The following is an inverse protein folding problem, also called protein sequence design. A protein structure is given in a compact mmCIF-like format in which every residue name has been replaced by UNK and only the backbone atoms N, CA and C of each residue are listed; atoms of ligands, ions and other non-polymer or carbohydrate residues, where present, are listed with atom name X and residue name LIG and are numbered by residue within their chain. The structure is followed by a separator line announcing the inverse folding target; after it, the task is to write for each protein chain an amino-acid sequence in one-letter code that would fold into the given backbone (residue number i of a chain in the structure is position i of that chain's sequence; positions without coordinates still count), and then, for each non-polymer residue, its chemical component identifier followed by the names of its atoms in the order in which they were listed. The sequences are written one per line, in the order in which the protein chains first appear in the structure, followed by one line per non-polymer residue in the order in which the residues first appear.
data_IF_711838682092
#
_entry.id   IF_711838682092
#
_cell.length_a   1.000
_cell.length_b   1.000
_cell.length_c   1.000
_cell.angle_alpha   90.00
_cell.angle_beta   90.00
_cell.angle_gamma   90.00
#
_symmetry.space_group_name_H-M   'P 1'
#
loop_
_entity.id
_entity.type
_entity.pdbx_description
1 polymer ?
#
# COMPACT_ATOMS: atom_id res chain seq x y z
N UNK A 1 11.66 25.24 -4.14
CA UNK A 1 11.33 25.21 -3.08
C UNK A 1 9.63 25.53 -2.87
N UNK A 2 8.93 26.27 -3.62
CA UNK A 2 7.73 26.69 -3.97
C UNK A 2 6.65 24.94 -4.31
N UNK A 3 7.14 24.71 -5.21
CA UNK A 3 6.42 23.35 -5.61
C UNK A 3 5.72 21.80 -4.62
N UNK A 4 7.30 21.70 -3.73
CA UNK A 4 7.07 20.84 -2.56
C UNK A 4 5.46 20.74 -1.47
N UNK A 5 4.74 22.06 -1.35
CA UNK A 5 3.78 22.51 -0.48
C UNK A 5 2.39 21.49 -1.83
N UNK A 6 2.87 21.86 -3.16
CA UNK A 6 1.75 21.39 -4.12
C UNK A 6 1.42 20.07 -4.12
N UNK A 7 2.68 19.36 -4.06
CA UNK A 7 3.07 18.20 -3.89
C UNK A 7 2.62 17.09 -1.92
N UNK A 8 2.45 18.26 -1.88
CA UNK A 8 2.14 17.71 0.04
C UNK A 8 0.29 17.78 -0.33
N UNK A 9 0.14 18.79 -0.86
CA UNK A 9 -1.74 18.89 -1.04
C UNK A 9 -2.00 17.75 -1.82
N UNK A 10 -1.76 17.58 -2.66
CA UNK A 10 -2.13 16.55 -3.92
C UNK A 10 -2.05 15.41 -3.20
N UNK A 11 -0.87 15.12 -2.16
CA UNK A 11 -0.72 13.65 -2.06
C UNK A 11 -1.48 13.48 -0.65
N UNK A 12 -2.18 14.54 0.37
CA UNK A 12 -2.79 14.69 1.29
C UNK A 12 -4.27 14.48 0.87
N UNK A 13 -4.41 15.14 -0.39
CA UNK A 13 -5.99 14.96 -0.69
C UNK A 13 -6.16 13.41 -1.01
N UNK A 14 -5.11 13.36 -1.79
CA UNK A 14 -4.88 11.78 -2.13
C UNK A 14 -5.54 10.21 -1.20
N UNK A 15 -4.27 10.97 -0.23
CA UNK A 15 -4.56 10.15 0.57
C UNK A 15 -5.83 9.64 1.78
N UNK A 16 -6.59 10.95 1.49
CA UNK A 16 -7.82 11.11 2.69
C UNK A 16 -9.11 10.53 1.66
N UNK A 17 -9.40 10.53 0.18
CA UNK A 17 -10.00 9.52 -0.15
C UNK A 17 -9.90 8.10 0.04
N UNK A 18 -8.54 7.72 -0.21
CA UNK A 18 -7.78 6.38 -0.31
C UNK A 18 -8.39 6.37 0.94
N UNK A 19 -8.31 6.84 2.13
CA UNK A 19 -8.49 6.27 3.72
C UNK A 19 -9.83 5.78 3.91
N UNK A 20 -10.60 6.21 2.91
CA UNK A 20 -11.66 4.81 2.70
C UNK A 20 -12.33 4.08 1.63
N UNK A 21 -12.15 4.45 0.66
CA UNK A 21 -12.13 3.69 -0.89
C UNK A 21 -11.81 2.64 -0.85
N UNK A 22 -10.56 2.12 -0.23
CA UNK A 22 -10.30 0.99 -0.43
C UNK A 22 -11.03 0.16 0.21
N UNK A 23 -11.58 0.03 1.13
CA UNK A 23 -12.32 -1.03 2.26
C UNK A 23 -13.77 -0.63 1.76
N UNK A 24 -13.96 0.65 1.57
CA UNK A 24 -15.66 1.26 1.38
C UNK A 24 -16.25 0.74 -0.49
N UNK A 25 -15.18 0.33 -1.53
CA UNK A 25 -15.68 -0.52 -3.00
C UNK A 25 -16.05 -2.07 -2.78
N UNK A 26 -15.18 -2.78 -2.11
CA UNK A 26 -15.90 -3.95 -1.93
C UNK A 26 -17.33 -3.77 -0.85
N UNK A 27 -17.35 -3.01 -0.07
CA UNK A 27 -19.33 -2.92 0.77
C UNK A 27 -19.77 -2.50 -0.64
N UNK A 28 -19.86 -1.58 -1.22
CA UNK A 28 -20.29 -1.02 -1.98
C UNK A 28 -20.67 -2.29 -3.30
N UNK A 29 -19.57 -2.89 -3.92
CA UNK A 29 -20.01 -3.97 -4.90
C UNK A 29 -21.18 -4.71 -4.40
N UNK A 30 -21.34 -5.00 -3.27
CA UNK A 30 -21.55 -6.25 -2.50
C UNK A 30 -23.31 -5.70 -2.38
N UNK A 31 -23.02 -4.78 -2.07
CA UNK A 31 -24.09 -3.33 -1.66
C UNK A 31 -25.18 -3.02 -2.95
N UNK A 32 -24.77 -3.12 -4.20
CA UNK A 32 -25.49 -3.33 -5.57
C UNK A 32 -25.72 -4.47 -6.21
N UNK A 33 -25.57 -5.73 -5.16
CA UNK A 33 -25.59 -6.65 -6.31
C UNK A 33 -24.45 -7.45 -6.68
N UNK A 34 -23.10 -7.24 -6.43
CA UNK A 34 -22.23 -8.12 -6.66
C UNK A 34 -21.89 -9.39 -6.06
N UNK A 35 -21.39 -10.43 -6.00
CA UNK A 35 -20.98 -11.68 -4.93
C UNK A 35 -20.07 -11.18 -4.70
N UNK A 36 -19.63 -12.26 -3.54
CA UNK A 36 -18.36 -11.93 -3.17
C UNK A 36 -17.01 -12.59 -4.00
N UNK A 37 -17.32 -13.30 -4.88
CA UNK A 37 -16.40 -13.76 -5.95
C UNK A 37 -16.28 -12.55 -7.10
N UNK A 38 -17.12 -12.40 -7.01
CA UNK A 38 -17.20 -11.19 -8.24
C UNK A 38 -16.16 -9.98 -7.62
N UNK A 39 -16.49 -9.67 -6.75
CA UNK A 39 -15.43 -8.46 -5.79
C UNK A 39 -14.09 -9.00 -6.12
N UNK A 40 -13.54 -10.28 -5.78
CA UNK A 40 -12.64 -10.88 -6.41
C UNK A 40 -11.68 -10.78 -7.25
N UNK A 41 -12.60 -11.29 -8.57
CA UNK A 41 -12.34 -10.72 -9.38
C UNK A 41 -11.75 -9.69 -9.84
N UNK A 42 -12.65 -8.76 -9.93
CA UNK A 42 -12.64 -6.82 -9.57
C UNK A 42 -11.64 -6.48 -9.18
N UNK A 43 -10.81 -7.00 -8.19
CA UNK A 43 -9.72 -7.01 -7.33
C UNK A 43 -8.73 -7.62 -7.77
N UNK A 44 -8.68 -8.46 -8.44
CA UNK A 44 -7.60 -9.66 -9.53
C UNK A 44 -7.48 -8.59 -10.27
N UNK A 45 -8.58 -7.90 -11.69
CA UNK A 45 -8.09 -7.34 -12.48
C UNK A 45 -7.75 -5.64 -12.62
N UNK A 46 -8.32 -5.07 -11.24
CA UNK A 46 -7.81 -4.02 -11.12
C UNK A 46 -5.97 -4.02 -10.35
N UNK A 47 -5.62 -5.12 -9.95
CA UNK A 47 -4.35 -5.17 -9.41
C UNK A 47 -3.48 -5.72 -10.73
N UNK A 48 -3.77 -6.47 -11.73
CA UNK A 48 -2.85 -6.52 -13.12
C UNK A 48 -3.31 -5.21 -13.76
N UNK A 49 -4.30 -4.54 -13.46
CA UNK A 49 -4.05 -3.11 -14.44
C UNK A 49 -3.49 -2.04 -13.42
N UNK A 50 -3.59 -2.11 -12.81
CA UNK A 50 -2.70 -1.27 -11.61
C UNK A 50 -1.16 -1.60 -11.93
N UNK A 51 -0.54 -3.01 -11.88
CA UNK A 51 0.67 -3.19 -12.10
C UNK A 51 1.15 -2.33 -13.35
N UNK A 52 0.21 -2.78 -14.70
CA UNK A 52 0.66 -2.04 -16.23
C UNK A 52 0.50 -0.83 -16.23
N UNK A 53 -0.39 -0.09 -15.52
CA UNK A 53 -0.38 1.47 -14.64
C UNK A 53 0.68 2.03 -14.05
N UNK A 54 1.44 1.34 -13.23
CA UNK A 54 2.62 1.80 -12.85
C UNK A 54 3.66 1.65 -13.90
N UNK A 55 3.77 0.62 -14.08
CA UNK A 55 5.07 0.55 -15.39
C UNK A 55 5.02 1.92 -16.65
N UNK A 56 4.00 1.75 -16.87
CA UNK A 56 3.70 2.83 -18.31
C UNK A 56 3.76 4.11 -17.74
N UNK A 57 3.16 4.49 -16.42
CA UNK A 57 3.62 5.69 -15.73
C UNK A 57 5.26 6.08 -15.33
N UNK A 58 5.79 4.97 -15.18
CA UNK A 58 7.49 4.84 -14.68
C UNK A 58 7.85 5.36 -16.45
N UNK A 59 7.40 4.94 -16.95
CA UNK A 59 8.34 4.90 -18.94
C UNK A 59 7.82 6.27 -19.22
N UNK A 60 6.25 6.86 -19.48
CA UNK A 60 5.82 7.86 -19.82
C UNK A 60 6.63 8.90 -18.69
N UNK A 61 6.53 8.88 -17.39
CA UNK A 61 7.29 10.40 -17.13
C UNK A 61 8.62 10.46 -17.00
N UNK A 62 9.44 9.08 -17.45
CA UNK A 62 11.00 9.27 -17.67
C UNK A 62 11.00 10.05 -18.86
N UNK A 63 10.09 9.61 -20.13
CA UNK A 63 10.54 9.59 -21.91
C UNK A 63 10.01 11.07 -22.10
N UNK A 64 8.70 11.38 -21.79
CA UNK A 64 8.22 12.52 -22.06
C UNK A 64 7.55 13.87 -21.58
N UNK A 65 7.00 13.45 -19.54
CA UNK A 65 6.78 14.78 -18.92
C UNK A 65 5.93 14.18 -17.94
N UNK A 66 6.95 14.61 -16.89
CA UNK A 66 6.27 13.93 -15.16
C UNK A 66 4.97 14.82 -15.27
N UNK A 67 4.87 15.88 -15.51
CA UNK A 67 3.70 16.29 -15.24
C UNK A 67 2.48 15.57 -15.84
N UNK A 68 2.71 15.35 -17.30
CA UNK A 68 1.68 15.19 -18.32
C UNK A 68 1.04 14.01 -18.14
N UNK A 69 2.12 12.80 -17.42
CA UNK A 69 1.60 11.56 -16.68
C UNK A 69 1.24 11.72 -15.83
N UNK A 70 1.35 12.72 -14.71
CA UNK A 70 0.73 12.60 -13.19
C UNK A 70 -0.70 12.73 -13.79
N UNK A 71 -0.62 13.70 -14.31
CA UNK A 71 -2.45 14.70 -14.93
C UNK A 71 -3.14 13.34 -15.51
N UNK A 72 -2.24 12.63 -16.48
CA UNK A 72 -3.22 10.88 -16.88
C UNK A 72 -3.75 10.11 -15.77
N UNK A 73 -2.32 9.74 -14.89
CA UNK A 73 -2.76 9.08 -13.87
C UNK A 73 -3.51 9.45 -13.00
N UNK A 74 -3.80 10.47 -12.99
CA UNK A 74 -4.87 11.26 -11.62
C UNK A 74 -5.47 11.57 -12.14
N UNK A 75 -6.13 11.68 -13.29
CA UNK A 75 -7.92 11.30 -14.08
C UNK A 75 -8.27 10.26 -14.16
N UNK A 76 -7.53 9.14 -13.92
CA UNK A 76 -8.26 7.91 -13.91
C UNK A 76 -9.46 7.56 -13.12
N UNK A 77 -9.00 7.63 -11.60
CA UNK A 77 -9.75 7.69 -10.82
C UNK A 77 -11.53 8.32 -10.64
N UNK A 78 -11.27 9.32 -11.43
CA UNK A 78 -12.45 9.90 -11.67
C UNK A 78 -13.90 9.46 -12.49
N UNK A 79 -13.05 8.24 -13.21
CA UNK A 79 -14.11 7.86 -14.34
C UNK A 79 -14.51 6.47 -13.06
N UNK A 80 -13.91 6.34 -12.11
CA UNK A 80 -14.87 5.09 -11.11
C UNK A 80 -15.46 5.72 -10.45
N UNK A 81 -14.99 7.12 -9.93
CA UNK A 81 -16.18 7.85 -8.78
C UNK A 81 -17.47 8.25 -9.69
N UNK A 82 -17.55 8.61 -10.78
CA UNK A 82 -17.98 8.65 -11.73
C UNK A 82 -19.59 7.54 -12.36
N UNK A 83 -18.51 6.52 -12.36
CA UNK A 83 -19.43 5.32 -12.81
C UNK A 83 -20.46 4.90 -11.20
N UNK A 84 -19.30 4.69 -10.42
CA UNK A 84 -20.37 4.47 -9.08
C UNK A 84 -21.17 5.56 -8.50
N UNK A 85 -21.48 7.05 -9.08
CA UNK A 85 -22.50 7.99 -8.79
C UNK A 85 -23.51 7.64 -9.79
N UNK A 86 -23.42 7.69 -10.77
CA UNK A 86 -24.38 7.27 -11.96
C UNK A 86 -24.72 6.41 -12.46
N UNK A 87 -23.90 5.07 -12.25
CA UNK A 87 -24.43 3.74 -12.87
C UNK A 87 -24.49 2.55 -11.65
N UNK A 88 -25.76 1.91 -11.91
CA UNK A 88 -25.41 0.52 -11.48
C UNK A 88 -25.27 -0.72 -12.62
N UNK A 89 -24.76 -0.70 -13.89
CA UNK A 89 -24.78 -1.34 -15.14
C UNK A 89 -23.36 -2.62 -14.39
N UNK A 90 -23.87 -3.56 -14.38
CA UNK A 90 -22.51 -4.36 -13.93
C UNK A 90 -21.47 -4.31 -15.00
N UNK A 91 -21.56 -4.29 -16.42
CA UNK A 91 -20.10 -4.09 -17.44
C UNK A 91 -19.73 -3.06 -16.88
N UNK A 92 -20.30 -1.51 -17.12
CA UNK A 92 -19.69 -0.47 -17.06
C UNK A 92 -18.73 -0.24 -15.25
N UNK A 93 -19.52 -0.82 -14.45
CA UNK A 93 -19.04 -1.38 -13.29
C UNK A 93 -17.76 -1.95 -13.35
N UNK A 94 -17.55 -3.16 -13.81
CA UNK A 94 -16.91 -3.87 -14.39
C UNK A 94 -15.23 -3.74 -15.03
N UNK A 95 -15.90 -2.87 -15.79
CA UNK A 95 -14.97 -2.15 -16.77
C UNK A 95 -14.19 -1.26 -15.78
N UNK A 96 -15.03 -0.83 -14.68
CA UNK A 96 -13.75 0.34 -13.44
C UNK A 96 -12.68 -0.04 -13.37
N UNK A 97 -12.29 -1.96 -13.08
CA UNK A 97 -11.22 -1.99 -12.79
C UNK A 97 -10.33 -1.78 -13.39
N UNK A 98 -9.97 -1.98 -14.79
CA UNK A 98 -8.84 -1.49 -15.78
C UNK A 98 -8.18 0.18 -15.23
N UNK A 99 -8.87 1.00 -14.68
CA UNK A 99 -8.47 2.34 -14.11
C UNK A 99 -7.18 1.93 -12.96
N UNK A 100 -7.02 0.50 -12.52
CA UNK A 100 -6.07 0.30 -11.38
C UNK A 100 -6.18 0.51 -9.77
N UNK A 101 -7.64 1.11 -9.23
CA UNK A 101 -7.61 0.90 -8.03
C UNK A 101 -7.67 -0.34 -7.22
N UNK A 102 -6.11 -0.58 -6.22
CA UNK A 102 -6.62 -1.60 -5.48
C UNK A 102 -6.91 -1.45 -4.30
N UNK A 103 -7.62 -2.60 -4.12
CA UNK A 103 -8.06 -2.42 -2.25
C UNK A 103 -7.29 -2.55 -1.42
N UNK A 104 -5.96 -1.70 -2.09
CA UNK A 104 -5.02 -2.33 -0.26
C UNK A 104 -5.14 -1.25 0.61
N UNK A 105 -5.26 -1.47 1.42
CA UNK A 105 -5.82 0.14 2.55
C UNK A 105 -4.31 0.27 3.18
N UNK A 106 -3.12 -0.45 3.40
CA UNK A 106 -1.83 -0.33 4.03
C UNK A 106 -1.23 0.06 2.73
N UNK A 107 -0.45 1.18 3.14
CA UNK A 107 0.68 1.68 2.17
C UNK A 107 0.73 3.12 1.93
N UNK A 108 -0.33 3.23 2.35
CA UNK A 108 -0.51 4.96 2.07
C UNK A 108 -1.44 5.40 1.26
N UNK A 109 -2.63 5.37 0.28
CA UNK A 109 -2.98 5.60 -0.71
C UNK A 109 -2.55 6.17 -1.41
N UNK A 110 -1.96 7.32 -1.24
CA UNK A 110 -1.68 8.29 -2.22
C UNK A 110 0.04 7.88 -2.99
N UNK A 111 0.78 6.84 -1.91
CA UNK A 111 2.04 6.35 -2.16
C UNK A 111 1.58 5.03 -3.17
N UNK A 112 0.62 4.66 -3.09
CA UNK A 112 0.44 3.29 -3.91
C UNK A 112 -0.37 3.27 -5.47
N UNK A 113 -0.11 2.61 -6.39
CA UNK A 113 -1.10 2.82 -7.64
C UNK A 113 -0.14 3.60 -8.49
N UNK A 114 -0.81 4.00 -9.79
CA UNK A 114 -0.21 4.70 -11.00
C UNK A 114 1.09 6.10 -10.49
N UNK A 115 0.42 6.75 -9.89
CA UNK A 115 0.63 8.03 -9.49
C UNK A 115 1.81 7.99 -8.61
N UNK A 116 2.32 6.77 -7.79
CA UNK A 116 3.22 6.87 -6.74
C UNK A 116 4.56 6.82 -7.58
N UNK A 117 4.85 6.21 -8.45
CA UNK A 117 6.40 6.51 -9.02
C UNK A 117 7.05 8.24 -9.58
N UNK A 118 5.77 8.87 -10.42
CA UNK A 118 5.57 9.77 -10.87
C UNK A 118 5.88 10.48 -9.61
N UNK A 119 4.89 10.78 -8.60
CA UNK A 119 4.87 11.71 -7.60
C UNK A 119 6.45 11.10 -6.44
N UNK A 120 6.79 10.51 -6.33
CA UNK A 120 8.29 10.29 -6.04
C UNK A 120 9.36 10.87 -6.48
N UNK A 121 9.47 10.34 -8.43
CA UNK A 121 10.62 11.30 -8.74
C UNK A 121 9.94 13.03 -8.89
N UNK A 122 9.31 13.00 -8.69
CA UNK A 122 8.96 14.78 -8.86
C UNK A 122 9.47 15.36 -7.82
N UNK A 123 9.16 14.86 -6.65
CA UNK A 123 9.50 14.76 -5.01
C UNK A 123 11.24 15.07 -5.08
N UNK A 124 11.90 14.38 -5.51
CA UNK A 124 13.38 13.66 -6.04
C UNK A 124 14.09 14.98 -7.00
N UNK A 125 13.16 15.26 -8.09
CA UNK A 125 13.77 16.73 -8.95
C UNK A 125 13.82 17.78 -8.29
N UNK A 126 12.79 18.13 -7.35
CA UNK A 126 12.54 19.41 -6.73
C UNK A 126 13.27 19.56 -5.42
N UNK A 127 13.84 18.52 -5.04
CA UNK A 127 14.62 18.72 -3.57
C UNK A 127 16.15 18.39 -3.29
N UNK A 128 16.77 18.90 -2.92
CA UNK A 128 18.21 18.68 -2.47
C UNK A 128 18.35 17.38 -1.96
N UNK A 129 19.43 16.67 -2.26
CA UNK A 129 19.76 15.11 -2.10
C UNK A 129 19.90 15.39 -0.18
N UNK A 130 20.28 16.46 0.55
CA UNK A 130 20.61 16.48 1.70
C UNK A 130 18.84 16.68 2.67
N UNK A 131 17.96 16.88 1.69
CA UNK A 131 16.73 17.46 2.73
C UNK A 131 16.25 16.49 2.36
N UNK A 132 16.10 15.35 0.81
CA UNK A 132 15.30 14.56 0.39
C UNK A 132 14.49 13.82 1.73
N UNK A 133 15.15 13.29 2.51
CA UNK A 133 15.02 11.97 3.55
C UNK A 133 13.85 12.78 4.61
N UNK A 134 14.15 13.82 4.58
CA UNK A 134 13.09 14.94 5.82
C UNK A 134 12.03 14.93 4.65
N UNK A 135 11.48 15.45 3.50
CA UNK A 135 10.76 16.19 2.46
C UNK A 135 10.10 14.26 2.68
N UNK A 136 10.44 13.35 2.22
CA UNK A 136 9.74 12.48 2.30
C UNK A 136 8.94 11.62 3.46
N UNK A 137 9.78 11.62 4.89
CA UNK A 137 9.05 11.84 5.75
C UNK A 137 7.89 12.71 6.20
N UNK A 138 8.09 13.93 5.80
CA UNK A 138 6.75 14.86 6.15
C UNK A 138 5.56 14.27 4.77
N UNK A 139 5.79 14.34 3.82
CA UNK A 139 5.05 13.68 2.71
C UNK A 139 4.47 12.62 3.15
N UNK A 140 4.82 11.58 3.90
CA UNK A 140 4.21 10.22 4.25
C UNK A 140 3.47 10.82 5.33
N UNK A 141 4.09 11.42 6.87
CA UNK A 141 2.86 11.90 7.51
C UNK A 141 2.02 12.59 7.37
N UNK A 142 2.01 13.67 6.19
CA UNK A 142 0.53 13.90 5.74
C UNK A 142 -0.43 12.62 5.25
N UNK A 143 0.10 12.13 4.47
CA UNK A 143 -0.27 10.76 3.94
C UNK A 143 -1.15 10.26 5.16
N UNK A 144 -0.58 9.82 6.26
CA UNK A 144 -1.47 9.01 6.99
C UNK A 144 -2.50 9.60 7.98
N UNK A 145 -2.00 10.90 8.35
CA UNK A 145 -2.71 12.49 9.22
C UNK A 145 -3.73 12.15 7.95
N UNK A 146 -4.17 12.27 6.55
CA UNK A 146 -4.94 12.60 5.55
C UNK A 146 -5.85 11.27 5.73
N UNK A 147 -5.48 10.07 5.50
CA UNK A 147 -6.00 8.83 5.31
C UNK A 147 -6.94 8.66 6.74
N UNK A 148 -6.57 8.59 7.94
CA UNK A 148 -6.84 9.01 9.34
C UNK A 148 -8.28 9.87 9.13
N UNK A 149 -7.93 11.03 9.01
CA UNK A 149 -9.15 11.57 8.49
C UNK A 149 -10.02 11.43 7.63
N UNK A 150 -9.63 10.76 6.43
CA UNK A 150 -10.65 10.18 5.36
C UNK A 150 -11.67 8.80 5.87
N UNK A 151 -10.60 7.98 6.95
CA UNK A 151 -11.69 6.79 7.26
C UNK A 151 -12.85 7.29 8.67
N UNK A 152 -12.31 8.51 9.38
CA UNK A 152 -12.88 8.78 10.26
C UNK A 152 -14.34 9.36 9.77
N UNK A 153 -13.76 10.54 8.84
CA UNK A 153 -15.13 11.00 8.11
C UNK A 153 -16.21 9.74 7.70
N UNK A 154 -15.48 8.92 6.63
CA UNK A 154 -16.65 7.39 6.09
C UNK A 154 -17.45 7.43 7.45
N UNK A 155 -16.37 6.75 8.76
CA UNK A 155 -17.68 6.26 10.04
C UNK A 155 -18.39 7.24 10.21
N UNK A 156 -18.63 8.74 10.39
CA UNK A 156 -19.34 10.08 10.88
C UNK A 156 -20.18 9.82 9.74
N UNK A 157 -19.90 9.94 8.37
CA UNK A 157 -21.20 9.88 7.54
C UNK A 157 -22.33 8.62 7.18
N UNK A 158 -21.44 7.28 7.45
CA UNK A 158 -22.43 6.26 7.80
C UNK A 158 -23.19 6.26 8.77
N UNK A 159 -22.62 6.44 9.66
CA UNK A 159 -23.65 6.95 11.03
C UNK A 159 -25.30 8.13 10.87
N UNK A 160 -24.69 9.26 10.27
CA UNK A 160 -25.52 10.42 9.76
C UNK A 160 -26.63 10.06 8.51
N UNK A 161 -26.04 9.55 7.57
CA UNK A 161 -26.57 9.83 6.24
C UNK A 161 -26.78 8.25 5.67
N UNK A 162 -28.30 8.30 5.45
CA UNK A 162 -28.54 7.24 4.57
C UNK A 162 -28.48 6.80 3.40
N UNK A 163 -27.74 7.97 2.33
CA UNK A 163 -26.90 7.46 1.26
C UNK A 163 -25.32 7.71 1.15
N UNK A 164 -25.05 7.45 2.24
CA UNK A 164 -23.45 7.38 2.53
C UNK A 164 -22.72 7.54 1.60
N UNK A 165 -23.08 6.00 0.51
CA UNK A 165 -22.14 5.62 -0.47
C UNK A 165 -22.19 6.75 -1.63
N UNK A 166 -22.89 7.59 -1.94
CA UNK A 166 -23.09 8.52 -2.72
C UNK A 166 -22.47 9.36 -2.49
N UNK A 167 -22.71 10.03 -1.01
CA UNK A 167 -21.76 11.64 -0.75
C UNK A 167 -20.54 10.47 -0.65
N UNK A 168 -19.56 9.98 -0.06
CA UNK A 168 -18.71 9.33 0.10
C UNK A 168 -17.73 9.27 -1.44
N UNK A 169 -18.17 9.06 -2.64
CA UNK A 169 -17.99 8.68 -4.16
C UNK A 169 -17.75 10.49 -4.38
N UNK A 170 -18.74 11.17 -4.13
CA UNK A 170 -18.83 12.59 -4.64
C UNK A 170 -17.69 13.18 -3.65
N UNK A 171 -17.13 12.85 -2.71
CA UNK A 171 -16.06 14.23 -2.21
C UNK A 171 -15.14 12.89 -2.20
N UNK A 172 -15.08 12.12 -2.41
CA UNK A 172 -13.48 11.23 -3.06
C UNK A 172 -13.40 11.84 -4.71
N UNK A 173 -14.88 12.52 -6.01
CA UNK A 173 -14.59 12.86 -6.81
C UNK A 173 -14.07 14.30 -6.73
N UNK A 174 -14.62 14.88 -6.17
CA UNK A 174 -14.12 16.34 -5.64
C UNK A 174 -13.11 16.31 -5.77
N UNK A 175 -12.98 16.20 -4.27
CA UNK A 175 -11.07 15.93 -4.18
C UNK A 175 -10.40 15.45 -5.13
N UNK A 176 -10.42 14.51 -5.96
CA UNK A 176 -9.61 13.95 -7.02
C UNK A 176 -9.43 14.58 -7.92
N UNK A 177 -10.60 15.82 -8.46
CA UNK A 177 -10.35 16.79 -9.41
C UNK A 177 -9.68 17.71 -9.13
N UNK A 178 -9.52 18.32 -7.57
CA UNK A 178 -9.09 19.13 -6.76
C UNK A 178 -8.00 18.99 -7.32
N UNK A 179 -7.54 17.48 -6.36
CA UNK A 179 -5.68 17.09 -6.76
C UNK A 179 -5.50 17.52 -8.65
N UNK A 180 -6.17 17.33 -9.12
CA UNK A 180 -5.91 17.08 -10.70
C UNK A 180 -6.10 18.54 -10.95
N UNK A 181 -6.88 19.59 -10.20
CA UNK A 181 -6.28 21.07 -11.01
C UNK A 181 -5.36 21.61 -10.10
N UNK A 182 -5.04 21.47 -8.97
CA UNK A 182 -3.76 21.48 -8.06
C UNK A 182 -2.55 21.13 -9.26
N UNK A 183 -2.23 19.78 -9.61
CA UNK A 183 -1.30 18.87 -10.87
C UNK A 183 -1.17 20.30 -11.92
N UNK A 184 -1.86 20.83 -12.70
CA UNK A 184 -1.64 21.74 -13.33
C UNK A 184 -1.02 23.14 -12.92
N UNK A 185 -1.04 22.88 -11.91
CA UNK A 185 -0.09 24.35 -11.26
C UNK A 185 1.22 24.23 -11.21
N UNK A 186 1.51 22.85 -11.17
CA UNK A 186 3.24 22.29 -11.09
C UNK A 186 3.28 22.83 -12.31
N UNK A 187 4.89 22.67 -12.45
CA UNK A 187 5.90 23.20 -13.31
C UNK A 187 6.65 22.26 -13.57
N UNK A 188 6.51 21.91 -15.06
CA UNK A 188 6.56 20.28 -15.47
C UNK A 188 8.69 20.60 -15.67
N UNK A 189 8.92 19.23 -15.02
CA UNK A 189 10.41 18.73 -14.91
C UNK A 189 11.27 18.50 -16.26
N UNK A 190 11.82 19.57 -16.78
CA UNK A 190 13.09 19.24 -18.04
C UNK A 190 13.94 18.23 -17.69
N UNK A 191 13.48 16.79 -19.04
CA UNK A 191 13.90 15.50 -18.30
C UNK A 191 15.44 15.96 -19.15
N UNK A 192 16.30 15.62 -18.17
CA UNK A 192 17.98 15.69 -18.56
C UNK A 192 17.88 14.10 -19.16
N UNK A 193 17.83 13.77 -20.61
CA UNK A 193 18.41 12.95 -21.56
C UNK A 193 19.54 12.41 -20.34
N UNK A 194 19.39 11.13 -20.27
CA UNK A 194 20.39 10.16 -19.58
C UNK A 194 20.54 9.76 -20.48
N UNK A 195 22.11 9.78 -21.36
CA UNK A 195 22.21 8.57 -22.17
C UNK A 195 22.17 7.28 -21.61
N UNK A 196 21.02 6.57 -22.11
CA UNK A 196 20.58 5.20 -21.72
C UNK A 196 22.00 4.43 -22.19
N UNK A 197 23.04 4.16 -21.19
CA UNK A 197 23.55 2.39 -21.50
C UNK A 197 22.57 1.37 -21.29
N UNK A 198 22.29 0.75 -22.92
CA UNK A 198 21.57 -0.11 -23.14
C UNK A 198 21.30 -1.39 -21.49
N UNK A 199 20.19 -1.35 -21.72
CA UNK A 199 20.20 -2.42 -20.40
C UNK A 199 20.53 -3.74 -20.59
N UNK A 200 21.61 -4.10 -19.86
CA UNK A 200 22.44 -5.29 -19.90
C UNK A 200 21.49 -6.32 -19.25
N UNK A 201 20.78 -7.18 -19.90
CA UNK A 201 19.95 -8.69 -19.47
C UNK A 201 20.54 -9.38 -18.45
N UNK A 202 21.36 -9.01 -17.85
CA UNK A 202 22.40 -10.18 -16.90
C UNK A 202 22.53 -9.26 -15.85
N UNK A 203 21.41 -9.69 -14.67
CA UNK A 203 21.91 -8.97 -13.39
C UNK A 203 23.29 -9.55 -12.44
N UNK A 204 23.91 -8.89 -11.68
CA UNK A 204 24.69 -9.71 -10.55
C UNK A 204 23.86 -9.82 -9.59
N UNK A 205 22.98 -9.21 -9.03
CA UNK A 205 22.21 -9.23 -7.92
C UNK A 205 21.14 -10.23 -8.19
N UNK A 206 21.00 -11.16 -9.21
CA UNK A 206 19.87 -11.50 -9.53
C UNK A 206 19.25 -12.62 -8.69
N UNK A 207 20.42 -13.58 -8.03
CA UNK A 207 20.03 -14.25 -6.65
C UNK A 207 19.47 -13.90 -5.63
N UNK A 208 19.74 -12.70 -5.36
CA UNK A 208 19.55 -11.75 -4.09
C UNK A 208 18.07 -11.14 -4.93
N UNK A 209 17.51 -10.72 -5.87
CA UNK A 209 16.21 -10.58 -6.39
C UNK A 209 15.65 -11.53 -6.42
N UNK A 210 15.70 -13.15 -7.03
CA UNK A 210 15.52 -14.17 -6.71
C UNK A 210 14.61 -14.66 -5.27
N UNK A 211 15.54 -14.36 -4.52
CA UNK A 211 15.76 -14.55 -2.95
C UNK A 211 14.37 -13.60 -2.59
N UNK A 212 14.34 -12.18 -2.50
CA UNK A 212 13.72 -11.15 -1.82
C UNK A 212 11.96 -11.72 -2.64
N UNK A 213 12.04 -11.81 -4.30
CA UNK A 213 11.02 -11.47 -4.45
C UNK A 213 10.08 -13.32 -4.22
N UNK A 214 10.96 -14.61 -4.05
CA UNK A 214 9.98 -15.39 -3.57
C UNK A 214 10.22 -15.35 -2.34
N UNK A 215 10.45 -14.90 -1.22
CA UNK A 215 9.92 -14.56 0.43
C UNK A 215 8.88 -13.56 -0.20
N UNK A 216 8.87 -12.69 -0.69
CA UNK A 216 7.94 -11.91 -0.78
C UNK A 216 6.46 -12.28 -1.75
N UNK A 217 6.67 -12.94 -2.44
CA UNK A 217 5.42 -13.76 -3.12
C UNK A 217 4.28 -14.67 -2.12
N UNK A 218 5.27 -15.31 -1.12
CA UNK A 218 4.76 -15.96 -0.46
C UNK A 218 4.01 -14.96 0.55
N UNK A 219 4.49 -13.99 1.37
CA UNK A 219 3.89 -13.56 1.55
C UNK A 219 2.63 -12.22 1.33
N UNK A 220 2.68 -12.23 0.00
CA UNK A 220 1.83 -11.51 -0.25
C UNK A 220 0.41 -12.21 -1.06
N UNK A 221 0.77 -13.76 -1.14
CA UNK A 221 -0.55 -14.67 -1.74
C UNK A 221 -1.06 -14.41 -0.03
N UNK A 222 -0.27 -14.73 1.43
CA UNK A 222 -1.66 -14.65 2.07
C UNK A 222 -2.29 -13.15 2.57
N UNK A 223 -1.33 -12.26 2.85
CA UNK A 223 -1.60 -10.58 2.49
C UNK A 223 -3.62 -10.40 1.30
N UNK A 224 -3.13 -11.17 0.18
CA UNK A 224 -4.05 -11.29 -0.56
C UNK A 224 -5.09 -11.79 -0.32
N UNK A 225 -5.17 -13.15 0.09
CA UNK A 225 -6.56 -14.10 0.57
C UNK A 225 -7.26 -13.23 1.74
N UNK A 226 -6.76 -11.96 2.19
CA UNK A 226 -7.55 -11.56 3.45
C UNK A 226 -8.01 -9.77 3.06
N UNK A 227 -6.52 -9.46 2.78
CA UNK A 227 -6.41 -8.08 3.06
C UNK A 227 -7.55 -7.57 1.76
N UNK A 228 -8.07 -7.33 0.84
CA UNK A 228 -8.70 -6.87 0.04
C UNK A 228 -10.35 -6.72 0.34
N UNK A 229 -10.11 -8.15 0.56
CA UNK A 229 -11.97 -8.31 1.09
C UNK A 229 -12.26 -8.22 2.70
N UNK A 230 -10.96 -7.62 3.65
CA UNK A 230 -11.62 -7.91 5.18
C UNK A 230 -12.55 -6.74 5.71
N UNK A 231 -13.04 -6.07 4.73
CA UNK A 231 -13.95 -5.61 5.21
C UNK A 231 -15.68 -5.92 5.49
N UNK A 232 -15.36 -7.01 3.97
CA UNK A 232 -16.52 -7.76 3.62
C UNK A 232 -16.87 -9.04 5.09
N UNK A 233 -15.29 -9.37 5.34
CA UNK A 233 -15.59 -10.07 6.23
C UNK A 233 -16.08 -9.54 7.53
N UNK A 234 -15.65 -8.37 8.07
CA UNK A 234 -16.12 -8.10 9.10
C UNK A 234 -17.92 -7.65 8.72
N UNK A 235 -18.33 -6.99 7.41
CA UNK A 235 -19.87 -6.80 7.11
C UNK A 235 -20.62 -8.56 7.51
N UNK A 236 -19.77 -9.58 7.23
CA UNK A 236 -20.71 -10.77 6.94
C UNK A 236 -20.49 -11.20 8.69
N UNK A 237 -19.78 -10.93 8.98
CA UNK A 237 -19.57 -11.27 10.85
C UNK A 237 -20.57 -10.11 11.89
N UNK A 238 -21.18 -9.29 11.08
CA UNK A 238 -22.48 -8.53 11.30
C UNK A 238 -21.89 -7.63 11.75
N UNK A 239 -20.97 -6.92 11.55
CA UNK A 239 -20.51 -4.69 12.04
C UNK A 239 -21.19 -4.35 10.97
N UNK A 240 -21.67 -3.71 11.93
CA UNK A 240 -21.78 -2.46 10.93
C UNK A 240 -20.83 -1.41 10.31
N UNK A 241 -21.27 -0.51 9.05
CA UNK A 241 -20.19 0.21 8.56
C UNK A 241 -19.14 1.06 9.26
N UNK A 242 -20.10 1.37 10.11
CA UNK A 242 -19.19 2.38 10.48
C UNK A 242 -18.11 1.88 11.74
N UNK A 243 -18.57 0.96 12.19
CA UNK A 243 -17.40 0.18 13.15
C UNK A 243 -16.39 -0.46 11.85
N UNK A 244 -16.63 -0.84 10.93
CA UNK A 244 -15.52 -1.10 10.09
C UNK A 244 -14.45 -0.28 9.61
N UNK A 245 -15.25 1.32 9.41
CA UNK A 245 -14.26 2.21 9.13
C UNK A 245 -13.45 2.63 10.46
N UNK A 246 -14.23 2.58 11.69
CA UNK A 246 -13.30 2.79 12.81
C UNK A 246 -11.76 1.83 12.83
N UNK A 247 -12.46 0.48 12.63
CA UNK A 247 -10.99 -0.31 12.62
C UNK A 247 -10.23 0.00 11.68
N UNK A 248 -10.54 0.43 9.89
CA UNK A 248 -9.24 0.43 9.33
C UNK A 248 -8.83 2.21 10.04
N UNK A 249 -9.56 3.64 10.46
CA UNK A 249 -9.10 4.22 11.28
C UNK A 249 -7.90 3.45 12.50
N UNK A 250 -8.61 3.03 13.19
CA UNK A 250 -7.21 2.67 13.90
C UNK A 250 -6.26 1.98 13.16
N UNK A 251 -6.57 0.89 12.32
CA UNK A 251 -5.47 0.35 11.24
C UNK A 251 -4.09 1.49 10.75
N UNK A 252 -4.53 2.41 10.71
CA UNK A 252 -3.83 3.70 9.88
C UNK A 252 -2.96 4.53 11.38
N UNK A 253 -3.52 4.47 12.70
CA UNK A 253 -3.09 4.63 13.24
C UNK A 253 -1.80 3.90 14.01
N UNK A 254 -2.21 2.70 14.16
CA UNK A 254 -1.32 1.77 14.15
C UNK A 254 -0.19 1.63 13.52
N UNK A 255 -0.22 1.72 11.99
CA UNK A 255 0.27 2.06 11.14
C UNK A 255 1.47 3.33 11.42
N UNK A 256 0.84 4.38 11.37
CA UNK A 256 1.61 5.76 11.79
C UNK A 256 2.87 5.36 12.78
N UNK A 257 1.94 5.29 14.30
CA UNK A 257 2.70 4.48 15.70
C UNK A 257 4.27 3.63 14.54
N UNK A 258 3.90 2.44 14.25
CA UNK A 258 4.47 1.37 14.13
C UNK A 258 5.33 1.64 12.86
N UNK A 259 5.84 2.54 11.79
CA UNK A 259 6.48 3.71 11.02
C UNK A 259 7.31 4.11 11.90
N UNK A 260 7.14 4.79 13.02
CA UNK A 260 8.41 6.15 13.54
C UNK A 260 8.70 4.85 15.06
N UNK A 261 8.65 3.78 15.45
CA UNK A 261 9.23 2.85 15.80
C UNK A 261 10.26 1.98 15.13
N UNK A 262 9.74 1.76 13.63
CA UNK A 262 10.93 0.90 13.00
C UNK A 262 12.49 1.22 13.02
N UNK A 263 12.35 2.37 12.52
CA UNK A 263 14.24 2.45 13.00
C UNK A 263 14.76 1.88 14.76
N UNK A 264 14.03 2.37 15.43
CA UNK A 264 14.52 1.77 16.73
C UNK A 264 14.25 0.01 16.87
N UNK A 265 13.48 -0.26 16.23
CA UNK A 265 13.33 -1.99 16.20
C UNK A 265 14.58 -2.58 15.11
N UNK A 266 14.85 -1.90 13.94
CA UNK A 266 15.90 -2.44 13.53
C UNK A 266 17.36 -2.03 14.65
N UNK A 267 17.33 -0.71 15.19
CA UNK A 267 18.56 -0.95 15.88
C UNK A 267 18.87 -1.95 16.83
N UNK A 268 17.70 -1.90 17.12
CA UNK A 268 17.28 -2.97 18.66
C UNK A 268 17.60 -4.76 18.26
N UNK A 269 17.41 -5.13 17.01
CA UNK A 269 17.30 -6.53 16.92
C UNK A 269 18.44 -6.81 15.37
N UNK A 270 18.15 -5.77 14.85
CA UNK A 270 19.01 -5.76 13.21
C UNK A 270 17.96 -6.14 12.78
N UNK A 271 17.93 -5.82 11.11
CA UNK A 271 17.31 -5.57 9.87
C UNK A 271 16.24 -7.19 9.91
N UNK A 272 17.25 -7.80 9.90
CA UNK A 272 16.79 -8.96 9.45
C UNK A 272 15.85 -9.99 10.53
N UNK A 273 16.39 -10.04 11.93
CA UNK A 273 15.32 -10.52 12.92
C UNK A 273 14.16 -9.53 13.24
N UNK A 274 14.59 -7.81 12.95
CA UNK A 274 13.26 -7.40 13.00
C UNK A 274 12.34 -7.61 12.06
N UNK A 275 12.07 -7.87 11.07
CA UNK A 275 11.48 -8.08 9.59
C UNK A 275 10.51 -9.28 10.26
N UNK A 276 11.64 -10.45 10.50
CA UNK A 276 11.07 -12.12 11.20
C UNK A 276 10.14 -11.93 12.04
N UNK A 277 10.75 -11.58 13.13
CA UNK A 277 9.97 -11.37 14.53
C UNK A 277 8.33 -10.66 13.96
N UNK A 278 8.23 -9.40 13.76
CA UNK A 278 7.25 -8.16 12.97
C UNK A 278 6.03 -8.74 11.82
N UNK A 279 6.85 -9.73 11.12
CA UNK A 279 5.79 -10.28 10.01
C UNK A 279 5.61 -11.56 10.76
N UNK A 280 6.25 -12.35 11.40
CA UNK A 280 5.97 -13.89 11.79
C UNK A 280 4.74 -13.01 12.90
N UNK A 281 4.32 -12.47 13.94
CA UNK A 281 3.58 -11.62 14.63
C UNK A 281 2.09 -11.69 13.89
N UNK A 282 2.46 -10.54 12.69
CA UNK A 282 1.21 -10.40 11.95
C UNK A 282 0.94 -11.28 11.50
N UNK A 283 1.41 -12.12 10.91
CA UNK A 283 0.97 -13.48 10.22
C UNK A 283 0.08 -14.57 11.25
N UNK A 284 0.66 -14.91 12.38
CA UNK A 284 0.18 -15.35 13.09
C UNK A 284 -1.74 -14.90 13.70
N UNK A 285 -1.52 -13.53 13.67
CA UNK A 285 -2.22 -12.76 14.15
C UNK A 285 -3.38 -13.06 13.12
N UNK A 286 -3.36 -13.30 11.59
CA UNK A 286 -4.24 -13.51 10.57
C UNK A 286 -4.81 -14.57 11.14
N UNK A 287 -4.28 -15.63 11.72
CA UNK A 287 -4.68 -17.01 12.30
C UNK A 287 -5.60 -17.16 13.64
N UNK A 288 -5.76 -16.18 14.20
CA UNK A 288 -6.08 -15.66 15.77
C UNK A 288 -7.45 -15.25 15.48
N UNK A 289 -7.44 -14.31 14.15
CA UNK A 289 -8.67 -13.20 14.20
C UNK A 289 -9.84 -14.06 13.73
N UNK A 290 -10.18 -15.46 13.22
CA UNK A 290 -11.87 -16.37 13.01
C UNK A 290 -11.93 -17.04 14.64
N UNK A 291 -11.09 -16.66 15.42
CA UNK A 291 -11.36 -17.38 16.82
C UNK A 291 -11.87 -16.23 17.74
N UNK A 292 -12.25 -14.76 17.44
CA UNK A 292 -12.75 -14.06 18.28
C UNK A 292 -13.54 -13.24 18.01
N UNK A 293 -14.32 -12.64 19.07
CA UNK A 293 -15.22 -11.60 18.95
C UNK A 293 -15.06 -10.73 18.09
N UNK A 294 -15.88 -10.32 16.90
CA UNK A 294 -16.02 -9.62 15.54
C UNK A 294 -15.07 -7.65 15.98
N UNK A 295 -15.38 -7.51 17.26
CA UNK A 295 -14.70 -6.00 17.47
C UNK A 295 -13.40 -6.52 17.90
N UNK A 296 -13.19 -8.05 18.98
CA UNK A 296 -11.52 -8.18 18.77
C UNK A 296 -11.09 -8.27 17.78
N UNK A 297 -11.50 -9.10 16.91
CA UNK A 297 -10.91 -9.49 15.58
C UNK A 297 -10.45 -8.05 14.61
N UNK A 298 -11.18 -6.76 14.54
CA UNK A 298 -10.62 -5.71 14.55
C UNK A 298 -9.54 -5.29 15.00
N UNK A 299 -9.76 -5.27 16.49
CA UNK A 299 -8.52 -4.72 17.21
C UNK A 299 -7.48 -5.23 16.89
N UNK A 300 -7.52 -6.57 16.66
CA UNK A 300 -6.08 -7.78 16.31
C UNK A 300 -6.18 -7.65 15.18
N UNK A 301 -7.26 -7.16 14.10
CA UNK A 301 -6.65 -6.54 12.54
C UNK A 301 -5.71 -5.40 12.61
N UNK A 302 -6.12 -4.10 13.57
CA UNK A 302 -5.44 -3.15 13.24
C UNK A 302 -3.55 -3.33 13.64
N UNK A 303 -3.65 -3.98 15.20
CA UNK A 303 -2.34 -4.16 15.79
C UNK A 303 -1.47 -4.97 14.97
N UNK A 304 -2.32 -6.14 13.72
CA UNK A 304 -1.41 -6.79 12.91
C UNK A 304 -0.78 -5.93 11.80
N UNK A 305 -1.63 -4.90 11.47
CA UNK A 305 -1.28 -4.08 10.40
C UNK A 305 -0.52 -3.09 11.12
N UNK A 306 -0.05 -2.49 12.07
CA UNK A 306 0.64 -2.12 12.65
C UNK A 306 2.65 -3.13 12.60
N UNK A 307 2.42 -4.22 12.85
CA UNK A 307 3.72 -5.01 12.87
C UNK A 307 4.20 -4.90 11.22
N UNK A 308 2.89 -5.22 10.38
CA UNK A 308 3.65 -5.10 9.18
C UNK A 308 3.55 -4.17 8.32
N UNK A 309 3.51 -2.81 8.89
CA UNK A 309 4.25 -1.51 8.22
C UNK A 309 5.50 -0.89 8.93
N UNK A 310 5.94 -1.95 10.60
CA UNK A 310 6.85 -2.06 10.76
C UNK A 310 7.88 -2.07 10.39
N UNK A 311 7.56 -3.70 9.76
CA UNK A 311 8.67 -4.08 8.85
C UNK A 311 9.13 -3.54 7.63
N UNK A 312 8.19 -2.60 6.93
CA UNK A 312 8.23 -2.27 5.56
C UNK A 312 9.61 -1.49 5.24
N UNK A 313 9.68 -0.55 5.86
CA UNK A 313 11.20 0.58 6.37
C UNK A 313 12.09 -0.28 5.66
N UNK A 314 12.32 -1.15 7.00
CA UNK A 314 13.22 -1.76 7.02
C UNK A 314 13.71 -2.62 5.81
N UNK A 315 12.44 -3.56 5.52
CA UNK A 315 12.79 -3.82 4.30
C UNK A 315 13.01 -3.51 2.73
N UNK A 316 12.73 -2.52 2.80
CA UNK A 316 13.23 -1.82 1.85
C UNK A 316 14.51 -0.84 1.78
N UNK A 317 15.18 -0.27 2.96
CA UNK A 317 16.82 -0.29 3.12
C UNK A 317 17.26 -1.13 2.73
N UNK A 318 16.86 -2.33 3.56
CA UNK A 318 17.98 -3.61 3.22
C UNK A 318 17.46 -4.13 2.23
N UNK A 319 16.53 -4.30 1.40
CA UNK A 319 16.33 -4.52 -0.36
C UNK A 319 17.66 -3.70 -0.83
N UNK A 320 17.74 -2.47 -1.01
CA UNK A 320 18.27 -1.39 -1.49
C UNK A 320 20.19 -1.49 -1.45
N UNK A 321 20.72 -2.25 -0.13
CA UNK A 321 21.66 -2.39 0.32
C UNK A 321 22.01 -3.58 -0.34
N UNK A 322 21.23 -4.51 -0.57
CA UNK A 322 21.54 -5.78 -1.54
C UNK A 322 21.92 -6.02 -2.75
N UNK A 323 21.33 -4.44 -3.29
CA UNK A 323 21.36 -4.43 -4.78
C UNK A 323 22.43 -3.28 -5.16
N UNK A 324 23.11 -4.01 -6.20
CA UNK A 324 23.79 -2.59 -6.65
C UNK A 324 23.42 -1.88 -7.26
N UNK A 325 23.72 -0.52 -7.03
CA UNK A 325 22.73 0.83 -7.59
C UNK A 325 22.19 0.99 -9.16
N UNK A 326 23.25 0.08 -10.00
CA UNK A 326 23.06 0.23 -11.45
C UNK A 326 21.47 -0.38 -11.57
N UNK A 327 21.50 -1.68 -10.51
CA UNK A 327 20.32 -2.65 -10.78
C UNK A 327 18.97 -2.54 -9.69
N UNK A 328 19.53 -1.58 -8.48
CA UNK A 328 18.37 -1.08 -8.03
C UNK A 328 16.82 -0.98 -8.31
N UNK A 329 16.90 0.10 -9.04
CA UNK A 329 15.51 0.31 -10.40
C UNK A 329 14.79 -1.12 -10.77
N UNK A 330 15.88 -1.88 -11.47
CA UNK A 330 15.17 -3.00 -12.17
C UNK A 330 14.90 -4.21 -11.13
N UNK A 331 15.65 -4.29 -9.73
CA UNK A 331 15.47 -5.27 -8.90
C UNK A 331 14.59 -4.69 -8.11
N UNK A 332 14.11 -3.60 -8.23
CA UNK A 332 12.73 -3.32 -7.09
C UNK A 332 11.80 -3.35 -7.94
N UNK A 333 11.46 -3.19 -9.31
CA UNK A 333 10.77 -3.10 -10.44
C UNK A 333 10.21 -4.91 -10.36
N UNK A 334 10.96 -5.69 -10.70
CA UNK A 334 11.26 -7.49 -10.78
C UNK A 334 10.38 -7.68 -9.36
N UNK A 335 10.87 -7.05 -8.20
CA UNK A 335 10.08 -8.12 -6.51
C UNK A 335 9.30 -7.60 -6.96
N UNK A 336 8.66 -5.90 -7.17
CA UNK A 336 7.72 -5.74 -6.86
C UNK A 336 6.50 -6.25 -7.67
N UNK A 337 6.75 -6.69 -8.86
CA UNK A 337 6.01 -7.79 -9.20
C UNK A 337 5.72 -8.97 -8.64
N UNK A 338 6.94 -9.60 -8.38
CA UNK A 338 7.14 -11.02 -8.32
C UNK A 338 6.11 -10.54 -7.04
N UNK A 339 5.74 -9.73 -6.11
CA UNK A 339 4.66 -9.86 -5.11
C UNK A 339 3.44 -9.17 -5.66
N UNK A 340 3.04 -8.51 -6.66
CA UNK A 340 1.33 -8.19 -7.36
C UNK A 340 0.64 -9.01 -7.86
N UNK A 341 1.46 -10.39 -8.37
CA UNK A 341 1.05 -11.06 -9.33
C UNK A 341 0.18 -11.92 -8.46
N UNK A 342 0.99 -12.42 -7.20
CA UNK A 342 0.36 -13.62 -6.40
C UNK A 342 -0.66 -13.06 -5.33
N UNK A 343 -0.64 -11.47 -4.99
CA UNK A 343 -1.17 -10.80 -4.16
C UNK A 343 -2.82 -11.12 -4.89
N UNK A 344 -3.19 -10.48 -6.29
CA UNK A 344 -4.18 -10.41 -6.73
C UNK A 344 -4.91 -11.74 -7.20
N UNK A 345 -4.26 -12.39 -7.38
CA UNK A 345 -4.67 -14.03 -7.75
C UNK A 345 -4.92 -14.67 -6.60
N UNK A 346 -4.66 -14.41 -5.35
CA UNK A 346 -5.06 -14.84 -3.99
C UNK A 346 -6.40 -14.30 -3.46
N UNK A 347 -6.49 -12.71 -3.93
CA UNK A 347 -7.48 -12.28 -3.74
C UNK A 347 -8.74 -12.89 -3.84
N UNK A 348 -8.96 -13.45 -5.24
CA UNK A 348 -9.72 -14.46 -5.78
C UNK A 348 -10.00 -15.65 -5.28
N UNK A 349 -9.42 -16.21 -4.83
CA UNK A 349 -9.03 -17.54 -3.70
C UNK A 349 -9.62 -17.50 -2.46
N UNK A 350 -9.42 -16.18 -1.83
CA UNK A 350 -9.67 -15.48 -0.41
C UNK A 350 -11.37 -15.39 -0.77
N UNK A 351 -12.39 -14.74 -1.78
CA UNK A 351 -13.20 -14.08 -1.81
C UNK A 351 -13.95 -15.23 -2.10
N UNK A 352 -13.17 -16.37 -2.75
CA UNK A 352 -14.02 -17.74 -3.16
C UNK A 352 -14.43 -18.74 -1.49
N UNK A 353 -13.14 -18.33 -0.73
CA UNK A 353 -13.24 -19.51 0.58
C UNK A 353 -14.51 -17.90 1.35
N UNK A 354 -14.19 -16.96 1.27
CA UNK A 354 -15.54 -16.30 2.26
C UNK A 354 -16.70 -16.04 1.80
N UNK A 355 -17.29 -16.21 0.48
CA UNK A 355 -18.35 -16.55 -0.20
C UNK A 355 -18.96 -18.19 0.02
N UNK A 356 -17.74 -18.76 -0.18
CA UNK A 356 -18.46 -20.34 0.42
C UNK A 356 -18.72 -20.58 2.24
N UNK A 357 -18.23 -20.03 3.12
CA UNK A 357 -18.15 -19.95 4.66
C UNK A 357 -17.43 -20.21 5.15
N UNK A 358 -16.09 -20.82 4.25
CA UNK A 358 -14.99 -21.00 4.78
C UNK A 358 -14.03 -20.15 5.52
N UNK A 359 -14.51 -19.27 6.30
CA UNK A 359 -13.65 -18.22 6.96
C UNK A 359 -12.99 -18.64 7.76
N UNK A 360 -12.67 -19.77 8.57
CA UNK A 360 -11.43 -20.15 9.43
C UNK A 360 -10.21 -20.77 8.21
N UNK A 361 -10.84 -21.56 7.86
CA UNK A 361 -9.79 -21.80 6.64
C UNK A 361 -8.98 -20.62 5.95
N UNK A 362 -9.84 -19.47 5.36
CA UNK A 362 -8.95 -18.10 4.70
C UNK A 362 -8.34 -17.96 5.60
N UNK A 363 -8.30 -17.53 7.05
CA UNK A 363 -7.64 -16.85 7.29
C UNK A 363 -6.22 -17.87 8.03
N UNK A 364 -6.42 -19.09 8.49
CA UNK A 364 -5.81 -19.91 8.77
C UNK A 364 -4.48 -20.16 7.63
N UNK A 365 -4.89 -20.28 6.33
CA UNK A 365 -4.33 -19.93 5.47
C UNK A 365 -3.10 -19.21 4.90
N UNK A 366 -4.05 -18.53 4.69
CA UNK A 366 -3.54 -16.70 4.64
C UNK A 366 -2.47 -16.79 6.30
N UNK A 367 -2.32 -16.88 7.03
CA UNK A 367 -1.47 -16.88 7.93
C UNK A 367 -0.56 -17.86 8.15
N UNK A 368 -0.50 -19.08 7.31
CA UNK A 368 0.18 -20.03 7.47
C UNK A 368 1.23 -19.59 6.18
N UNK A 369 0.09 -19.44 4.74
CA UNK A 369 1.35 -19.37 3.88
C UNK A 369 2.26 -17.92 4.19
N UNK A 370 1.70 -16.91 4.84
CA UNK A 370 2.32 -15.58 4.72
C UNK A 370 3.41 -16.09 5.99
N UNK A 371 3.29 -17.12 6.70
CA UNK A 371 4.64 -17.29 7.57
C UNK A 371 6.03 -17.63 6.74
N UNK A 372 5.55 -18.22 5.57
CA UNK A 372 7.02 -18.67 4.90
C UNK A 372 7.53 -17.13 4.46
N UNK A 373 6.82 -15.81 4.09
CA UNK A 373 7.69 -14.56 4.15
C UNK A 373 8.88 -14.27 5.01
N UNK A 374 8.67 -14.53 6.55
CA UNK A 374 9.32 -14.39 6.83
C UNK A 374 10.31 -15.53 7.75
N UNK A 375 9.76 -16.45 7.55
CA UNK A 375 10.89 -18.06 7.69
C UNK A 375 12.05 -17.77 6.38
N UNK A 376 11.42 -17.75 4.68
CA UNK A 376 12.37 -17.70 4.41
C UNK A 376 13.66 -16.85 4.21
N UNK A 377 12.95 -15.34 4.89
CA UNK A 377 13.82 -14.31 4.94
C UNK A 377 14.71 -14.00 5.69
N UNK A 378 14.17 -15.11 6.90
CA UNK A 378 15.45 -15.35 7.98
C UNK A 378 16.65 -16.22 7.36
N UNK A 379 16.30 -17.06 7.00
CA UNK A 379 16.98 -18.43 5.81
C UNK A 379 17.88 -17.77 5.41
N UNK A 380 17.77 -16.76 4.30
CA UNK A 380 17.92 -16.58 2.87
C UNK A 380 18.90 -15.18 3.59
N UNK A 381 18.64 -14.89 4.25
CA UNK A 381 19.54 -13.19 4.91
C UNK A 381 20.09 -13.27 6.45
N UNK A 382 19.96 -14.39 7.19
CA UNK A 382 20.35 -14.36 8.77
C UNK A 382 21.75 -14.05 8.94
N UNK A 383 22.88 -14.29 7.96
CA UNK A 383 24.03 -13.86 8.03
C UNK A 383 24.54 -12.33 7.53
N UNK A 384 23.35 -12.16 7.12
CA UNK A 384 23.86 -9.84 6.61
C UNK A 384 23.13 -9.67 8.21
N UNK A 385 22.38 -10.42 9.24
CA UNK A 385 22.04 -9.05 10.15
C UNK A 385 23.04 -8.48 10.87
N UNK A 386 23.11 -7.26 10.82
CA UNK A 386 24.12 -6.89 11.56
C UNK A 386 23.08 -5.63 12.73
N UNK A 387 23.44 -5.92 13.75
CA UNK A 387 22.93 -4.83 15.14
C UNK A 387 23.91 -3.83 14.48
N UNK A 388 23.12 -2.48 14.42
CA UNK A 388 23.89 -1.47 14.38
C UNK A 388 24.47 -0.73 15.99
N UNK A 389 25.78 -0.92 15.88
CA UNK A 389 26.14 -0.66 17.49
C UNK A 389 26.29 0.67 17.25
N UNK A 390 25.13 1.54 17.66
CA UNK A 390 25.25 2.95 17.40
C UNK A 390 25.26 3.41 18.81
N UNK A 391 25.20 2.65 19.73
CA UNK A 391 25.01 3.46 20.88
C UNK A 391 26.89 3.53 21.90
N UNK A 392 27.40 2.96 21.20
CA UNK A 392 28.45 3.21 22.17
C UNK A 392 29.49 4.14 21.13
N UNK A 393 28.74 5.24 20.61
CA UNK A 393 29.54 6.14 19.66
C UNK A 393 28.93 7.53 20.02
N UNK A 394 27.72 7.46 20.88
CA UNK A 394 27.44 8.51 21.26
C UNK A 394 27.62 8.38 22.59
N UNK A 395 28.34 7.37 22.97
CA UNK A 395 28.73 7.57 24.92
C UNK A 395 30.31 7.95 25.01
N UNK A 396 30.83 7.32 24.12
CA UNK A 396 32.10 7.93 23.95
C UNK A 396 32.32 9.03 23.39
N UNK A 397 31.47 9.61 22.60
CA UNK A 397 31.53 11.26 23.01
C UNK A 397 30.85 12.47 23.88
N UNK A 398 30.07 11.80 24.78
CA UNK A 398 29.90 11.99 26.19
C UNK A 398 30.96 12.15 27.01
N UNK A 399 31.58 11.27 27.07
CA UNK A 399 32.97 11.19 28.04
C UNK A 399 33.96 11.28 27.77
N UNK A 400 33.90 12.52 26.56
CA UNK A 400 35.33 13.11 25.86
C UNK A 400 35.19 14.70 25.91
N UNK A 401 34.26 15.07 26.23
CA UNK A 401 33.84 16.56 26.63
C UNK A 401 33.71 16.40 27.91
#
# INVERSE_FOLDING_TARGET
MKQIPLLGLIRGLRSFYFGYIAFLIPLFLVHIGFSTIYVGIYALVATIASSVLVLLSGFMGDLYSRKKTLLLMSVLPAFIFISFLFTRNFIIISLTSLFGITFSAIGGGAGGGPVAPILTAFVADKTDPANRTRIYSILMIVSIVAAIAGSSTSALLEIYIANYYQVLFLIALVLNLTSVAITLLLEDTKIKKHKEKTPTIKMESGGNILKIGLSGAFGSVGLGIVTPIISLYFHDVGLPAYIISEIFTGSYIAAGIAVVFSTYMERFFGAIYAIGIFRTLGSVLFIVIPFVPPIVAGVIYAIRTGFYQLALPIRQSFQMELLKPEERARGNSLTGIARRLPYGASTTFGSFLLSAGYITLMFSFAGVVSLLDPVLYVIFFRKYNRKVSGVKAIVTKIDEK
#
